data_IF_695937500138
#
_entry.id   IF_695937500138
#
_cell.length_a   1.000
_cell.length_b   1.000
_cell.length_c   1.000
_cell.angle_alpha   90.00
_cell.angle_beta   90.00
_cell.angle_gamma   90.00
#
_symmetry.space_group_name_H-M   'P 1'
#
loop_
_entity.id
_entity.type
_entity.pdbx_description
1 polymer ?
#
# COMPACT_ATOMS: atom_id res chain seq x y z
N UNK A 1 -14.99 -15.40 -8.21
CA UNK A 1 -14.91 -14.18 -8.87
C UNK A 1 -13.97 -14.19 -9.77
N UNK A 2 -13.33 -14.00 -10.65
CA UNK A 2 -12.17 -13.90 -11.48
C UNK A 2 -10.92 -13.13 -11.04
N UNK A 3 -10.00 -13.64 -11.25
CA UNK A 3 -8.84 -13.03 -10.49
C UNK A 3 -8.36 -11.50 -11.24
N UNK A 4 -8.74 -11.07 -12.59
CA UNK A 4 -8.99 -9.97 -12.79
C UNK A 4 -9.87 -9.27 -12.56
N UNK A 5 -11.08 -9.51 -12.44
CA UNK A 5 -12.60 -8.64 -11.68
C UNK A 5 -12.24 -8.71 -10.33
N UNK A 6 -11.33 -9.43 -9.56
CA UNK A 6 -11.03 -9.22 -8.10
C UNK A 6 -9.93 -8.03 -7.99
N UNK A 7 -8.98 -8.06 -9.03
CA UNK A 7 -8.00 -7.03 -9.03
C UNK A 7 -8.76 -5.42 -9.87
N UNK A 8 -9.69 -5.44 -10.14
CA UNK A 8 -10.69 -4.06 -10.46
C UNK A 8 -11.42 -4.15 -9.20
N UNK A 9 -11.88 -4.81 -8.41
CA UNK A 9 -12.94 -4.59 -7.10
C UNK A 9 -11.58 -3.77 -6.55
N UNK A 10 -10.52 -4.04 -5.94
CA UNK A 10 -9.63 -4.23 -5.10
C UNK A 10 -9.10 -2.63 -5.32
N UNK A 11 -8.78 -2.42 -7.12
CA UNK A 11 -8.29 -1.26 -6.87
C UNK A 11 -9.01 -0.27 -6.90
N UNK A 12 -10.75 -0.43 -7.04
CA UNK A 12 -11.82 0.65 -7.13
C UNK A 12 -11.87 1.10 -5.17
N UNK A 13 -11.26 -0.11 -4.55
CA UNK A 13 -11.43 -0.03 -2.90
C UNK A 13 -10.14 0.51 -2.19
N UNK A 14 -9.64 0.89 -2.45
CA UNK A 14 -8.15 1.38 -2.16
C UNK A 14 -8.03 2.43 -1.43
N UNK A 15 -8.64 2.94 0.09
CA UNK A 15 -8.46 4.04 0.43
C UNK A 15 -6.97 4.22 0.91
N UNK A 16 -6.27 5.61 1.15
CA UNK A 16 -5.12 6.20 1.13
C UNK A 16 -5.88 7.24 2.48
N UNK A 17 -4.75 7.51 3.56
CA UNK A 17 -5.29 8.28 5.01
C UNK A 17 -3.66 8.81 4.21
N UNK A 18 -4.35 9.65 3.16
CA UNK A 18 -3.75 11.21 2.77
C UNK A 18 -3.26 12.09 3.84
N UNK A 19 -4.05 12.14 4.82
CA UNK A 19 -3.11 13.10 6.20
C UNK A 19 -1.79 12.36 7.05
N UNK A 20 -2.14 11.20 7.12
CA UNK A 20 -0.83 10.51 7.52
C UNK A 20 0.24 10.75 6.90
N UNK A 21 0.52 10.50 5.16
CA UNK A 21 1.53 11.29 4.60
C UNK A 21 2.09 12.41 4.37
N UNK A 22 1.13 13.34 4.69
CA UNK A 22 0.82 14.64 4.92
C UNK A 22 2.02 15.03 5.81
N UNK A 23 1.29 14.37 6.90
CA UNK A 23 2.30 14.53 7.90
C UNK A 23 3.87 14.31 8.41
N UNK A 24 4.11 13.34 7.46
CA UNK A 24 5.40 12.73 7.14
C UNK A 24 6.39 13.37 5.85
N UNK A 25 5.63 14.89 5.08
CA UNK A 25 6.14 14.97 4.19
C UNK A 25 6.18 14.09 2.95
N UNK A 26 5.06 13.07 2.74
CA UNK A 26 5.11 12.13 1.58
C UNK A 26 2.98 12.37 1.15
N UNK A 27 3.12 12.41 0.20
CA UNK A 27 1.81 11.85 -1.04
C UNK A 27 2.15 10.71 -1.63
N UNK A 28 1.17 10.18 -1.61
CA UNK A 28 0.69 8.96 -2.71
C UNK A 28 0.34 9.11 -4.11
N UNK A 29 1.60 8.94 -4.83
CA UNK A 29 0.74 9.16 -6.74
C UNK A 29 0.03 8.54 -6.92
N UNK A 30 0.49 6.99 -6.87
CA UNK A 30 -0.54 6.08 -7.26
C UNK A 30 -0.31 4.85 -6.53
N UNK A 31 -1.43 4.13 -6.21
CA UNK A 31 -1.76 2.73 -5.98
C UNK A 31 -1.96 1.97 -6.23
N UNK A 32 -2.24 0.54 -6.54
CA UNK A 32 -3.00 -0.45 -7.45
C UNK A 32 -2.38 -2.29 -7.27
N UNK A 33 -3.20 -2.81 -7.46
CA UNK A 33 -2.53 -4.30 -7.56
C UNK A 33 -2.21 -4.25 -8.71
N UNK A 34 -0.48 -5.20 -8.45
CA UNK A 34 0.02 -5.34 -9.51
C UNK A 34 -0.33 -6.47 -9.76
N UNK A 35 -0.11 -8.08 -9.31
CA UNK A 35 -0.58 -8.78 -9.59
C UNK A 35 -1.18 -9.71 -8.40
N UNK A 36 -2.48 -10.46 -8.97
CA UNK A 36 -2.66 -11.56 -8.15
C UNK A 36 -2.22 -13.39 -8.37
N UNK A 37 -1.95 -14.00 -7.90
CA UNK A 37 -1.36 -15.48 -8.64
C UNK A 37 -2.59 -16.15 -8.28
N UNK A 38 -2.39 -17.52 -8.73
CA UNK A 38 -3.36 -18.38 -9.01
C UNK A 38 -3.83 -18.75 -7.47
N UNK A 39 -2.82 -19.08 -6.90
CA UNK A 39 -2.67 -19.60 -5.39
C UNK A 39 -3.47 -18.41 -4.11
N UNK A 40 -3.74 -17.39 -5.10
CA UNK A 40 -4.19 -16.31 -4.17
C UNK A 40 -3.77 -15.63 -3.49
N UNK A 41 -1.93 -15.23 -3.73
CA UNK A 41 -0.92 -14.27 -2.91
C UNK A 41 -1.11 -12.72 -3.91
N UNK A 42 -0.87 -12.06 -3.63
CA UNK A 42 -0.90 -10.40 -4.17
C UNK A 42 -0.03 -9.70 -3.88
N UNK A 43 0.14 -8.91 -4.50
CA UNK A 43 1.55 -7.76 -4.94
C UNK A 43 0.30 -6.37 -5.06
N UNK A 44 0.90 -5.43 -4.10
CA UNK A 44 0.71 -4.16 -4.61
C UNK A 44 1.64 -3.08 -4.75
N UNK A 45 1.48 -1.99 -5.69
CA UNK A 45 2.92 -1.71 -5.53
C UNK A 45 2.30 -0.02 -5.38
N UNK A 46 2.55 0.80 -4.82
CA UNK A 46 2.82 1.92 -4.54
C UNK A 46 3.95 3.14 -4.70
N UNK A 47 3.56 4.12 -5.49
CA UNK A 47 4.21 5.11 -5.55
C UNK A 47 4.26 6.31 -4.60
N UNK A 48 5.35 6.61 -4.11
CA UNK A 48 5.12 7.79 -3.09
C UNK A 48 6.02 9.12 -3.41
N UNK A 49 5.77 10.35 -3.31
CA UNK A 49 6.73 11.55 -3.36
C UNK A 49 6.88 12.32 -2.02
N UNK A 50 8.18 12.65 -1.98
CA UNK A 50 8.09 14.26 -1.20
C UNK A 50 7.13 14.81 -1.29
N UNK A 51 6.76 15.74 -0.22
CA UNK A 51 6.47 17.11 -0.53
C UNK A 51 6.99 18.37 0.13
N UNK A 52 8.43 18.13 0.40
CA UNK A 52 9.21 19.42 1.09
C UNK A 52 10.18 19.37 -0.36
N UNK A 53 10.14 20.66 -0.17
CA UNK A 53 10.58 21.79 -1.34
C UNK A 53 12.33 21.37 -2.36
N UNK A 54 13.31 20.17 -1.51
CA UNK A 54 14.06 19.67 -1.32
C UNK A 54 13.94 18.21 -1.71
N UNK A 55 12.75 17.81 -1.79
CA UNK A 55 12.02 15.95 -2.26
C UNK A 55 13.06 15.32 -0.31
N UNK A 56 13.69 16.01 0.60
CA UNK A 56 14.12 15.08 1.64
C UNK A 56 13.11 14.51 2.33
N UNK A 57 12.96 13.40 2.97
CA UNK A 57 12.21 12.65 3.38
C UNK A 57 12.32 12.97 5.63
N UNK A 58 11.60 14.26 6.26
CA UNK A 58 11.99 14.22 7.07
C UNK A 58 12.57 13.12 8.19
N UNK A 59 12.17 12.04 8.36
CA UNK A 59 12.73 10.91 9.34
C UNK A 59 12.04 9.25 8.42
N UNK A 60 12.90 8.53 8.81
CA UNK A 60 12.46 7.50 8.42
C UNK A 60 10.95 6.93 8.91
N UNK A 61 10.02 6.10 7.63
CA UNK A 61 8.92 6.18 8.18
C UNK A 61 8.33 4.34 7.17
N UNK A 62 7.15 4.32 7.86
CA UNK A 62 6.66 2.97 7.02
C UNK A 62 5.80 2.93 6.65
N UNK A 63 5.13 2.40 5.54
CA UNK A 63 4.12 2.33 4.99
C UNK A 63 3.40 1.07 5.01
N UNK A 64 2.06 1.15 5.23
CA UNK A 64 1.67 0.02 5.93
C UNK A 64 0.17 -0.11 4.95
N UNK A 65 -0.25 -1.45 4.80
CA UNK A 65 -1.18 -1.79 4.06
C UNK A 65 -2.15 -2.75 4.67
N UNK A 66 -3.34 -2.54 5.16
CA UNK A 66 -4.39 -3.08 6.13
C UNK A 66 -5.83 -3.78 5.03
N UNK A 67 -5.66 -4.79 4.99
CA UNK A 67 -6.44 -5.79 3.97
C UNK A 67 -7.87 -6.20 5.00
N UNK A 68 -8.89 -6.24 4.37
CA UNK A 68 -10.06 -5.95 4.80
C UNK A 68 -10.89 -6.76 3.96
N UNK A 69 -11.90 -8.28 4.87
CA UNK A 69 -12.68 -9.08 4.18
C UNK A 69 -14.24 -8.30 3.86
N UNK A 70 -15.11 -8.88 3.02
CA UNK A 70 -16.16 -8.14 2.99
C UNK A 70 -17.09 -7.62 4.31
N UNK A 71 -16.52 -8.50 5.22
CA UNK A 71 -17.66 -7.65 6.57
C UNK A 71 -16.50 -6.75 7.47
N UNK A 72 -15.51 -6.02 6.65
CA UNK A 72 -14.87 -5.57 7.06
C UNK A 72 -13.72 -5.67 8.50
N UNK A 73 -13.57 -7.05 8.60
CA UNK A 73 -12.86 -7.68 9.13
C UNK A 73 -11.66 -7.29 8.63
N UNK A 74 -10.41 -6.92 9.63
CA UNK A 74 -8.84 -7.17 9.03
C UNK A 74 -8.57 -9.01 9.63
N UNK A 75 -7.89 -8.76 8.17
CA UNK A 75 -7.55 -10.35 7.14
C UNK A 75 -6.04 -10.40 6.90
N UNK A 76 -5.56 -9.28 6.86
CA UNK A 76 -3.80 -9.35 6.85
C UNK A 76 -3.49 -7.52 7.28
N UNK A 77 -1.81 -7.46 7.41
CA UNK A 77 -1.63 -5.67 7.78
C UNK A 77 -0.09 -7.00 7.16
N UNK A 78 0.57 -5.86 5.94
CA UNK A 78 1.59 -5.88 5.70
C UNK A 78 2.07 -4.43 5.57
N UNK A 79 4.04 -4.26 5.34
CA UNK A 79 4.30 -3.01 5.55
C UNK A 79 6.03 -2.86 4.59
N UNK A 80 6.14 -1.64 4.48
CA UNK A 80 7.47 -1.32 3.98
C UNK A 80 7.95 -0.59 4.57
N UNK A 81 9.17 0.51 4.42
CA UNK A 81 9.83 1.21 5.28
C UNK A 81 10.55 2.15 3.83
N UNK A 82 10.27 3.60 4.21
CA UNK A 82 11.06 4.26 3.66
C UNK A 82 12.21 5.10 4.71
N UNK A 83 13.62 5.00 3.98
CA UNK A 83 14.54 5.18 4.62
C UNK A 83 14.85 7.04 4.44
N UNK A 84 14.87 7.55 5.19
CA UNK A 84 15.73 9.39 4.98
C UNK A 84 17.17 9.29 4.06
N UNK A 85 17.66 8.27 4.11
CA UNK A 85 19.47 8.39 4.19
C UNK A 85 19.45 7.96 2.48
N UNK A 86 18.19 7.03 1.70
CA UNK A 86 18.28 6.65 0.55
C UNK A 86 16.96 7.11 -0.40
N UNK A 87 15.81 7.79 0.28
CA UNK A 87 14.61 8.95 -0.54
C UNK A 87 15.35 9.71 -0.90
N UNK A 88 14.93 9.98 -2.36
CA UNK A 88 15.42 10.77 -3.60
C UNK A 88 14.14 11.69 -4.14
N UNK A 89 13.13 11.98 -3.31
CA UNK A 89 12.24 12.71 -3.74
C UNK A 89 10.92 11.57 -4.53
N UNK A 90 11.04 10.41 -4.45
CA UNK A 90 9.97 9.74 -5.41
C UNK A 90 10.63 8.06 -4.94
N UNK A 91 9.85 6.89 -4.77
CA UNK A 91 10.15 5.78 -4.82
C UNK A 91 8.87 4.97 -4.85
N UNK A 92 9.07 4.06 -5.05
CA UNK A 92 8.12 2.56 -5.56
C UNK A 92 7.77 1.65 -4.62
N UNK A 93 7.62 1.35 -3.53
CA UNK A 93 7.24 0.18 -2.75
C UNK A 93 6.02 -0.53 -3.32
N UNK A 94 6.98 -2.01 -2.82
CA UNK A 94 6.05 -3.41 -3.78
C UNK A 94 5.93 -4.22 -2.13
N UNK A 95 4.63 -4.54 -1.81
CA UNK A 95 3.85 -4.96 -0.82
C UNK A 95 3.34 -6.12 -1.61
N UNK A 96 3.49 -7.32 -0.82
CA UNK A 96 2.77 -8.64 -0.97
C UNK A 96 2.04 -8.95 0.35
N UNK A 97 1.43 -9.71 0.14
CA UNK A 97 0.37 -10.88 1.29
C UNK A 97 1.08 -12.23 0.79
N UNK A 98 1.40 -12.91 1.04
CA UNK A 98 2.24 -14.15 0.63
C UNK A 98 0.99 -15.31 1.56
N UNK A 99 0.42 -15.12 2.00
CA UNK A 99 -0.60 -16.32 2.66
C UNK A 99 -1.75 -16.81 1.18
N UNK A 100 -1.65 -18.14 1.03
CA UNK A 100 -2.26 -18.55 0.33
C UNK A 100 -3.91 -18.49 0.09
N UNK A 101 -4.74 -18.09 -0.85
CA UNK A 101 -5.85 -17.85 -0.51
C UNK A 101 -6.62 -16.35 -0.23
N UNK A 102 -5.18 -15.50 0.47
CA UNK A 102 -5.74 -14.10 0.99
C UNK A 102 -6.14 -13.35 0.39
N UNK A 103 -5.52 -13.44 -0.94
CA UNK A 103 -6.49 -12.31 -1.76
C UNK A 103 -8.01 -12.65 -2.47
N UNK A 104 -8.59 -14.17 -2.11
CA UNK A 104 -9.46 -14.38 -2.30
C UNK A 104 -10.47 -13.80 -1.42
N UNK A 105 -10.31 -13.50 -0.16
CA UNK A 105 -11.23 -12.79 0.53
C UNK A 105 -11.08 -11.63 0.59
N UNK A 106 -10.40 -10.68 -0.05
CA UNK A 106 -9.93 -9.10 0.22
C UNK A 106 -11.31 -8.64 -0.73
N UNK A 107 -11.31 -7.41 0.07
CA UNK A 107 -12.19 -6.82 -0.50
C UNK A 107 -12.21 -5.37 -0.69
N UNK A 108 -11.24 -4.80 0.71
CA UNK A 108 -10.73 -3.45 0.63
C UNK A 108 -9.45 -3.27 1.47
N UNK A 109 -8.80 -2.34 0.69
CA UNK A 109 -7.25 -2.33 0.93
C UNK A 109 -7.18 -0.66 1.38
N UNK A 110 -6.64 -0.56 2.60
CA UNK A 110 -6.08 0.73 3.51
C UNK A 110 -5.08 0.87 3.27
N UNK A 111 -4.43 2.30 2.81
CA UNK A 111 -2.97 2.40 3.11
C UNK A 111 -2.75 3.54 3.66
N UNK A 112 -1.63 3.59 4.74
CA UNK A 112 -1.23 4.79 5.76
C UNK A 112 0.01 4.75 5.79
N UNK A 113 0.55 5.74 6.31
CA UNK A 113 2.41 6.06 6.75
C UNK A 113 2.05 6.29 8.49
N UNK A 114 3.65 5.80 8.45
CA UNK A 114 3.48 5.90 10.33
C UNK A 114 4.85 6.32 10.41
N UNK A 115 5.43 7.11 11.63
CA UNK A 115 7.25 6.86 12.18
C UNK A 115 7.39 5.43 12.47
N UNK A 116 8.38 5.36 11.50
CA UNK A 116 9.35 4.03 12.04
C UNK A 116 9.94 3.70 13.29
#
# INVERSE_FOLDING_TARGET
>A
MEIDQLASLLNENIEIVGASFKSLGLKVAKANVINISDSGEIEIGIEVEGTTEDGVLPQDTTIKVVAYDEKDNIIGIESSNLYESSFNGFDVLWIYFNTEGVAFRMRKLKIFAQER
#
